data_IF_898285014038
#
_entry.id   IF_898285014038
#
_cell.length_a   1.000
_cell.length_b   1.000
_cell.length_c   1.000
_cell.angle_alpha   90.00
_cell.angle_beta   90.00
_cell.angle_gamma   90.00
#
_symmetry.space_group_name_H-M   'P 1'
#
loop_
_entity.id
_entity.type
_entity.pdbx_description
1 polymer ?
#
# COMPACT_ATOMS: atom_id res chain seq x y z
N UNK A 1 -16.47 8.59 -28.82
CA UNK A 1 -15.82 7.65 -27.94
C UNK A 1 -14.79 7.84 -27.04
N UNK A 2 -14.43 8.31 -26.26
CA UNK A 2 -13.08 8.53 -25.65
C UNK A 2 -12.99 7.55 -24.97
N UNK A 3 -11.42 6.75 -25.29
CA UNK A 3 -11.08 5.83 -24.68
C UNK A 3 -9.83 7.04 -23.88
N UNK A 4 -11.05 6.85 -22.92
CA UNK A 4 -9.86 7.94 -21.98
C UNK A 4 -8.64 7.10 -21.46
N UNK A 5 -7.40 7.13 -22.13
CA UNK A 5 -6.30 6.32 -20.92
C UNK A 5 -6.37 7.33 -19.99
N UNK A 6 -7.25 7.10 -18.40
CA UNK A 6 -7.18 7.00 -17.19
C UNK A 6 -6.32 6.25 -16.94
N UNK A 7 -5.34 6.74 -16.82
CA UNK A 7 -4.23 6.46 -16.26
C UNK A 7 -4.60 7.30 -14.95
N UNK A 8 -5.74 6.51 -14.36
CA UNK A 8 -5.80 6.92 -12.69
C UNK A 8 -4.73 7.07 -11.89
N UNK A 9 -4.02 7.95 -11.67
CA UNK A 9 -2.91 7.60 -10.33
C UNK A 9 -2.95 7.83 -9.17
N UNK A 10 -2.88 6.62 -8.90
CA UNK A 10 -3.17 6.32 -7.64
C UNK A 10 -2.19 6.60 -6.73
N UNK A 11 -2.30 7.27 -5.37
CA UNK A 11 -1.07 7.10 -4.82
C UNK A 11 -0.37 6.00 -4.34
N UNK A 12 -0.93 4.73 -3.99
CA UNK A 12 -0.62 3.39 -3.86
C UNK A 12 0.44 3.24 -4.73
N UNK A 13 0.06 3.23 -6.53
CA UNK A 13 1.26 3.15 -7.04
C UNK A 13 2.15 3.92 -7.13
N UNK A 14 2.20 5.44 -7.33
CA UNK A 14 2.98 6.39 -6.85
C UNK A 14 4.26 5.61 -5.98
N UNK A 15 4.04 5.42 -4.74
CA UNK A 15 4.32 4.95 -3.57
C UNK A 15 5.13 3.81 -3.57
N UNK A 16 4.80 2.72 -4.52
CA UNK A 16 5.27 1.77 -4.56
C UNK A 16 6.49 1.70 -5.61
N UNK A 17 6.34 2.38 -6.63
CA UNK A 17 7.30 2.67 -7.96
C UNK A 17 8.01 3.67 -7.41
N UNK A 18 7.83 4.55 -6.79
CA UNK A 18 9.41 5.66 -5.92
C UNK A 18 9.98 4.32 -4.50
N UNK A 19 9.49 3.37 -4.30
CA UNK A 19 10.07 2.57 -3.16
C UNK A 19 10.86 1.39 -4.26
N UNK A 20 10.58 1.60 -5.76
CA UNK A 20 11.05 -0.11 -5.87
C UNK A 20 12.43 0.99 -6.97
N UNK A 21 12.27 2.68 -6.93
CA UNK A 21 13.05 3.39 -7.62
C UNK A 21 14.30 3.55 -6.60
N UNK A 22 13.97 3.32 -5.50
CA UNK A 22 15.03 3.61 -4.22
C UNK A 22 15.75 2.27 -3.99
N UNK A 23 15.06 1.28 -4.00
CA UNK A 23 15.67 -0.05 -4.18
C UNK A 23 16.36 -0.22 -5.21
N UNK A 24 16.46 -0.17 -6.16
CA UNK A 24 17.45 0.08 -7.64
C UNK A 24 18.51 1.24 -7.01
N UNK A 25 18.50 1.96 -6.14
CA UNK A 25 19.39 3.19 -5.95
C UNK A 25 19.91 1.92 -4.92
N UNK A 26 19.80 1.27 -3.69
CA UNK A 26 20.51 0.15 -2.97
C UNK A 26 20.43 1.08 -1.36
N UNK A 27 19.03 1.49 -1.30
CA UNK A 27 18.13 2.14 -0.52
C UNK A 27 18.00 0.43 0.13
N UNK A 28 18.10 -0.05 1.38
CA UNK A 28 17.90 -0.71 1.90
C UNK A 28 16.30 -0.87 2.97
N UNK A 29 15.87 -1.97 3.65
CA UNK A 29 14.91 -1.28 4.37
C UNK A 29 13.37 -0.73 3.92
N UNK A 30 13.01 -0.93 2.83
CA UNK A 30 11.71 -0.55 2.45
C UNK A 30 10.91 -1.12 2.20
N UNK A 31 10.00 -0.71 3.39
CA UNK A 31 8.63 -1.60 2.84
C UNK A 31 7.32 -0.72 1.80
N UNK A 32 7.82 -0.95 0.41
CA UNK A 32 6.35 -0.28 -0.33
C UNK A 32 5.12 -0.54 0.33
N UNK A 33 3.92 0.34 -0.22
CA UNK A 33 2.72 -0.49 0.28
C UNK A 33 2.17 -1.66 -0.74
N UNK A 34 1.30 -2.34 -0.19
CA UNK A 34 0.10 -3.17 -1.28
C UNK A 34 -0.65 -2.71 -1.95
N UNK A 35 -0.75 -2.40 -2.82
CA UNK A 35 -1.58 -2.00 -4.05
C UNK A 35 -2.82 -2.79 -4.27
N UNK A 36 -3.71 -2.67 -4.38
CA UNK A 36 -4.75 -3.84 -5.12
C UNK A 36 -4.76 -3.56 -6.51
N UNK A 37 -6.07 -4.05 -7.50
CA UNK A 37 -5.57 -4.23 -8.54
C UNK A 37 -6.49 -2.99 -9.33
N UNK A 38 -6.84 -2.11 -8.87
CA UNK A 38 -7.67 -0.79 -8.87
C UNK A 38 -6.60 0.08 -8.74
N UNK A 39 -5.53 -0.14 -7.97
CA UNK A 39 -4.94 1.18 -7.78
C UNK A 39 -4.70 1.52 -6.37
N UNK A 40 -5.56 1.04 -5.99
CA UNK A 40 -5.78 1.24 -3.97
C UNK A 40 -5.04 0.88 -3.41
N UNK A 41 -4.69 1.28 -1.74
CA UNK A 41 -4.14 0.68 -0.94
C UNK A 41 -5.08 -0.91 -0.66
N UNK A 42 -4.41 -2.04 -0.46
CA UNK A 42 -4.87 -3.30 0.35
C UNK A 42 -5.20 -2.88 1.73
N UNK A 43 -6.45 -2.86 1.99
CA UNK A 43 -7.12 -2.62 3.15
C UNK A 43 -6.11 -2.75 4.27
N UNK A 44 -5.72 -4.07 4.22
CA UNK A 44 -4.25 -4.65 5.23
C UNK A 44 -3.06 -4.13 4.81
N UNK A 45 -1.92 -3.68 5.50
CA UNK A 45 -1.21 -3.22 5.39
C UNK A 45 -0.10 -3.73 5.85
N UNK A 46 0.67 -4.64 5.61
CA UNK A 46 1.46 -5.44 6.73
C UNK A 46 3.77 -4.80 6.18
N UNK A 47 3.90 -4.91 7.38
CA UNK A 47 5.28 -4.73 7.91
C UNK A 47 6.22 -5.50 8.57
N UNK A 48 7.44 -5.30 8.82
CA UNK A 48 8.31 -6.24 9.66
C UNK A 48 7.45 -6.53 11.14
N UNK A 49 7.16 -6.03 12.04
CA UNK A 49 6.27 -6.23 13.13
C UNK A 49 4.87 -6.44 13.39
N UNK A 50 3.99 -6.70 12.37
CA UNK A 50 2.44 -6.91 12.00
C UNK A 50 1.60 -6.13 10.90
N UNK A 51 0.50 -6.68 11.05
CA UNK A 51 -0.22 -5.86 9.93
C UNK A 51 -1.21 -4.25 10.61
N UNK A 52 -1.85 -3.75 9.56
CA UNK A 52 -2.29 -2.70 9.94
C UNK A 52 -3.72 -2.25 9.10
N UNK A 53 -4.70 -2.04 9.49
CA UNK A 53 -5.85 -1.46 8.71
C UNK A 53 -5.42 0.17 7.84
N UNK A 54 -5.64 0.09 6.72
CA UNK A 54 -5.50 1.58 6.29
C UNK A 54 -6.98 1.84 5.85
N UNK A 55 -7.23 3.02 5.11
CA UNK A 55 -8.02 3.58 4.45
C UNK A 55 -7.61 3.63 3.16
N UNK A 56 -8.14 3.11 1.88
CA UNK A 56 -8.25 2.27 0.76
C UNK A 56 -7.72 3.04 -0.10
N UNK A 57 -7.98 4.42 -0.13
CA UNK A 57 -8.30 5.37 -0.66
C UNK A 57 -6.55 6.70 -0.70
N UNK A 58 -6.45 6.37 0.44
CA UNK A 58 -5.21 7.73 1.26
C UNK A 58 -3.78 6.45 1.91
N UNK A 59 -4.20 5.15 1.92
CA UNK A 59 -3.05 4.61 3.02
C UNK A 59 -3.09 5.42 4.45
N UNK A 60 -3.64 6.13 4.77
CA UNK A 60 -3.87 5.96 6.53
C UNK A 60 -4.22 5.04 7.23
N UNK A 61 -3.34 5.00 8.50
CA UNK A 61 -3.64 3.74 9.32
C UNK A 61 -4.87 3.90 10.07
N UNK A 62 -5.35 2.88 10.04
CA UNK A 62 -6.84 2.80 11.25
C UNK A 62 -6.50 1.57 12.49
N UNK A 63 -6.33 2.66 13.82
CA UNK A 63 -6.08 1.22 14.96
C UNK A 63 -4.75 1.12 15.21
N UNK A 64 -5.18 -0.57 15.80
CA UNK A 64 -3.92 -0.60 16.47
C UNK A 64 -2.60 -1.46 15.31
N UNK A 65 -1.58 -2.16 15.50
CA UNK A 65 -0.56 -2.81 14.61
C UNK A 65 -1.15 -4.49 15.54
N UNK A 66 -1.82 -5.25 14.41
CA UNK A 66 -2.01 -6.90 14.73
C UNK A 66 -1.00 -7.25 14.28
N UNK A 67 0.16 -7.78 15.42
CA UNK A 67 1.26 -9.27 15.51
C UNK A 67 0.86 -10.33 15.16
N UNK A 68 1.43 -10.66 14.65
CA UNK A 68 1.56 -12.35 13.76
C UNK A 68 0.89 -13.20 14.71
N UNK A 69 -0.02 -13.80 13.92
CA UNK A 69 -1.09 -14.79 14.49
C UNK A 69 -2.64 -14.46 13.92
N UNK A 70 -2.97 -12.89 14.12
CA UNK A 70 -4.63 -13.14 13.16
C UNK A 70 -4.43 -12.05 12.56
N UNK A 71 -5.56 -12.58 11.44
CA UNK A 71 -5.45 -11.22 10.12
C UNK A 71 -6.54 -10.39 11.25
N UNK A 72 -6.20 -9.01 11.08
CA UNK A 72 -7.56 -7.76 11.32
C UNK A 72 -8.65 -7.91 10.54
N UNK A 73 -9.86 -8.13 11.21
CA UNK A 73 -10.85 -7.44 10.64
C UNK A 73 -11.01 -5.65 10.38
N UNK A 74 -10.86 -5.58 9.44
CA UNK A 74 -10.83 -3.97 8.63
C UNK A 74 -12.28 -3.62 8.58
N UNK A 75 -12.42 -2.64 9.74
CA UNK A 75 -13.90 -2.16 9.15
C UNK A 75 -13.96 -1.22 7.71
#
# INVERSE_FOLDING_TARGET
MVIIHVCFASKCLEELKENDRLRTQGVQDLFGPVCASDGKYEKIQCMLLGCYCVNEDTGEKIGDIFRWGRKPECK
#
